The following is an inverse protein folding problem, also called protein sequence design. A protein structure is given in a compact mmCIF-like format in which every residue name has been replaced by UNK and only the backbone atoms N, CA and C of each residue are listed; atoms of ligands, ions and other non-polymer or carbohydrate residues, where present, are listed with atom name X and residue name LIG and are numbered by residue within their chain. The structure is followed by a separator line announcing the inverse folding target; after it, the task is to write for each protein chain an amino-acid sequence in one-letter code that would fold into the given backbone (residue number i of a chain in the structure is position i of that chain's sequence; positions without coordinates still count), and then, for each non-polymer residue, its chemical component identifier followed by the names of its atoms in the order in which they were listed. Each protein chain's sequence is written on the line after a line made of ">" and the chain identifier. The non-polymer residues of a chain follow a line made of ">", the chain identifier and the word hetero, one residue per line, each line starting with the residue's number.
data_IF_688827115931
#
_entry.id   IF_688827115931
#
_cell.length_a   1.000
_cell.length_b   1.000
_cell.length_c   1.000
_cell.angle_alpha   90.00
_cell.angle_beta   90.00
_cell.angle_gamma   90.00
#
_symmetry.space_group_name_H-M   'P 1'
#
loop_
_entity.id
_entity.type
_entity.pdbx_description
1 polymer ?
#
# COMPACT_ATOMS: atom_id res chain seq x y z
N UNK A 1 -24.39 11.49 -6.72
CA UNK A 1 -24.37 11.55 -5.42
C UNK A 1 -23.01 11.73 -4.92
N UNK A 2 -22.84 12.97 -4.46
CA UNK A 2 -20.91 13.68 -4.13
C UNK A 2 -21.74 12.79 -2.48
N UNK A 3 -20.97 11.72 -2.17
CA UNK A 3 -20.86 11.48 -0.91
C UNK A 3 -19.80 12.16 -0.13
N UNK A 4 -20.44 13.62 0.18
CA UNK A 4 -19.45 13.99 1.33
C UNK A 4 -18.70 13.10 2.56
N UNK A 5 -17.62 13.45 2.24
CA UNK A 5 -16.37 12.50 3.52
C UNK A 5 -17.32 13.30 4.38
N UNK A 6 -16.98 12.62 5.62
CA UNK A 6 -17.70 12.84 6.73
C UNK A 6 -16.33 14.50 7.20
N UNK A 7 -16.98 15.75 8.20
CA UNK A 7 -15.77 16.74 8.27
C UNK A 7 -15.01 16.30 9.25
N UNK A 8 -14.81 15.18 9.90
CA UNK A 8 -13.67 14.93 10.67
C UNK A 8 -12.68 14.38 10.13
N UNK A 9 -12.48 13.55 9.05
CA UNK A 9 -11.71 12.86 8.10
C UNK A 9 -10.69 13.92 7.24
N UNK A 10 -10.29 14.61 8.34
CA UNK A 10 -9.18 15.47 7.94
C UNK A 10 -7.34 15.07 8.25
N UNK A 11 -7.01 14.19 7.05
CA UNK A 11 -5.75 13.71 7.00
C UNK A 11 -4.87 14.79 6.68
N UNK A 12 -3.52 15.32 7.76
CA UNK A 12 -2.72 16.19 7.64
C UNK A 12 -1.83 16.22 6.14
N UNK A 13 -1.96 16.98 6.07
CA UNK A 13 -1.31 17.42 4.46
C UNK A 13 -0.29 16.90 4.09
N UNK A 14 0.16 16.54 3.07
CA UNK A 14 0.87 15.90 2.32
C UNK A 14 1.56 17.02 1.66
N UNK A 15 3.22 16.79 1.63
CA UNK A 15 3.95 17.20 1.14
C UNK A 15 4.00 17.81 -0.44
N UNK A 16 3.92 19.32 -0.72
CA UNK A 16 4.09 19.60 -2.31
C UNK A 16 5.20 18.72 -3.00
N UNK A 17 4.63 18.74 -4.41
CA UNK A 17 5.43 17.48 -5.31
C UNK A 17 6.37 18.66 -6.45
N UNK A 18 6.36 19.71 -6.25
CA UNK A 18 6.95 21.15 -6.88
C UNK A 18 8.35 20.68 -7.13
N UNK A 19 8.57 20.54 -5.83
CA UNK A 19 10.34 20.41 -6.08
C UNK A 19 10.98 19.36 -5.61
N UNK A 20 11.62 18.26 -6.55
CA UNK A 20 12.58 17.28 -6.41
C UNK A 20 11.73 16.38 -6.97
N UNK A 21 12.48 14.99 -6.70
CA UNK A 21 11.93 13.88 -7.10
C UNK A 21 11.27 12.82 -5.72
N UNK A 22 10.54 11.45 -6.13
CA UNK A 22 10.23 10.93 -4.72
C UNK A 22 10.77 10.69 -3.97
N UNK A 23 12.09 10.64 -3.85
CA UNK A 23 13.09 10.34 -2.49
C UNK A 23 12.70 11.87 -2.02
N UNK A 24 12.99 12.71 -2.48
CA UNK A 24 13.10 14.12 -1.49
C UNK A 24 11.72 14.38 -1.06
N UNK A 25 10.77 13.63 -1.87
CA UNK A 25 9.47 13.91 -1.48
C UNK A 25 8.77 13.20 -0.14
N UNK A 26 9.63 11.72 -0.30
CA UNK A 26 9.65 10.81 1.18
C UNK A 26 10.42 11.54 2.10
N UNK A 27 11.40 12.54 1.99
CA UNK A 27 12.41 13.02 3.58
C UNK A 27 11.28 13.94 3.56
N UNK A 28 10.64 14.78 3.08
CA UNK A 28 9.73 15.70 3.71
C UNK A 28 7.94 15.22 4.35
N UNK A 29 8.19 13.87 4.03
CA UNK A 29 6.82 13.69 4.87
C UNK A 29 6.78 14.03 6.73
N UNK A 30 5.56 14.57 6.95
CA UNK A 30 5.78 14.33 8.75
C UNK A 30 4.34 14.07 9.01
N UNK A 31 3.58 14.77 10.17
CA UNK A 31 2.86 14.49 10.86
C UNK A 31 2.10 12.91 10.68
N UNK A 32 3.06 11.93 10.82
CA UNK A 32 2.73 10.40 10.91
C UNK A 32 2.93 9.76 9.90
N UNK A 33 2.65 10.57 8.62
CA UNK A 33 2.37 9.86 7.41
C UNK A 33 4.20 8.83 7.28
N UNK A 34 4.19 7.20 6.62
CA UNK A 34 5.23 6.88 6.39
C UNK A 34 5.38 6.16 5.13
N UNK A 35 6.46 5.82 4.51
CA UNK A 35 6.11 4.82 3.29
C UNK A 35 6.11 3.24 3.34
N UNK A 36 5.79 2.63 2.79
CA UNK A 36 5.42 1.45 2.98
C UNK A 36 5.71 0.86 2.05
N UNK A 37 7.41 0.67 1.71
CA UNK A 37 7.65 0.20 0.63
C UNK A 37 7.63 -1.56 0.40
N UNK A 38 6.39 -2.53 1.13
CA UNK A 38 6.73 -3.87 0.92
C UNK A 38 5.07 -3.99 0.91
N UNK A 39 4.26 -4.70 0.33
CA UNK A 39 3.23 -5.38 1.15
C UNK A 39 2.66 -6.63 0.54
N UNK A 40 1.95 -7.59 1.51
CA UNK A 40 1.90 -8.57 1.60
C UNK A 40 2.78 -9.32 2.62
N UNK A 41 2.40 -11.21 2.52
CA UNK A 41 3.55 -11.67 3.29
C UNK A 41 4.99 -12.15 2.86
N UNK A 42 5.02 -12.34 1.12
CA UNK A 42 6.04 -12.56 0.05
C UNK A 42 7.29 -11.18 0.56
N UNK A 43 6.83 -9.98 1.15
CA UNK A 43 7.68 -8.84 1.25
C UNK A 43 7.51 -8.21 -0.67
N UNK A 44 6.25 -8.36 -0.98
CA UNK A 44 6.53 -8.08 -2.40
C UNK A 44 6.39 -7.00 -3.01
N UNK A 45 6.99 -5.87 -3.90
CA UNK A 45 7.13 -3.97 -3.52
C UNK A 45 5.78 -3.68 -3.37
N UNK A 46 5.66 -2.66 -3.07
CA UNK A 46 4.12 -1.73 -3.02
C UNK A 46 4.73 -0.09 -3.86
N UNK A 47 4.87 -0.29 -5.54
CA UNK A 47 5.19 0.44 -5.92
C UNK A 47 6.70 0.29 -6.56
N UNK A 48 7.30 1.44 -6.97
CA UNK A 48 8.60 1.22 -7.76
C UNK A 48 9.37 2.47 -7.67
N UNK A 49 10.22 2.89 -5.85
CA UNK A 49 10.71 3.86 -5.79
C UNK A 49 12.01 4.41 -6.78
N UNK A 50 11.77 5.38 -6.89
CA UNK A 50 11.27 6.81 -6.68
C UNK A 50 9.84 7.52 -6.95
N UNK A 51 9.21 6.62 -8.18
CA UNK A 51 8.76 6.96 -9.43
C UNK A 51 6.95 6.50 -8.83
N UNK A 52 6.65 5.46 -8.08
CA UNK A 52 5.48 5.39 -7.70
C UNK A 52 5.73 4.91 -6.08
N UNK A 53 5.38 5.50 -4.84
CA UNK A 53 5.44 5.30 -3.64
C UNK A 53 4.32 5.16 -3.18
N UNK A 54 4.03 4.40 -2.23
CA UNK A 54 2.86 4.18 -1.23
C UNK A 54 3.36 4.72 0.29
N UNK A 55 2.51 5.24 0.71
CA UNK A 55 2.25 6.01 2.14
C UNK A 55 1.23 6.02 3.17
N UNK A 56 1.85 5.69 4.34
CA UNK A 56 0.47 5.25 5.33
C UNK A 56 0.11 6.29 6.18
N UNK A 57 -0.82 7.15 6.63
CA UNK A 57 -1.15 7.68 8.43
C UNK A 57 -2.04 6.21 9.27
N UNK A 58 -1.63 6.79 10.47
CA UNK A 58 -2.25 5.81 11.55
C UNK A 58 -2.40 6.67 12.87
N UNK A 59 -3.21 7.83 12.91
CA UNK A 59 -3.52 8.52 13.49
C UNK A 59 -4.65 7.95 14.29
N UNK A 60 -4.15 6.54 15.34
CA UNK A 60 -5.06 6.27 16.42
C UNK A 60 -6.16 7.15 17.23
N UNK A 61 -5.23 8.45 17.66
CA UNK A 61 -6.08 9.52 18.39
C UNK A 61 -6.95 9.90 18.11
N UNK A 62 -6.90 10.64 16.90
CA UNK A 62 -8.68 10.80 16.33
C UNK A 62 -9.47 9.65 15.58
N UNK A 63 -8.61 8.38 15.25
CA UNK A 63 -9.23 7.13 14.65
C UNK A 63 -9.51 7.72 13.05
N UNK A 64 -8.43 8.40 12.80
CA UNK A 64 -8.05 8.61 11.46
C UNK A 64 -6.87 7.58 10.73
N UNK A 65 -6.88 6.92 9.38
CA UNK A 65 -6.11 6.19 9.14
C UNK A 65 -6.53 6.60 6.94
N UNK A 66 -5.71 6.76 6.67
CA UNK A 66 -5.40 7.06 5.30
C UNK A 66 -3.90 6.33 4.69
N UNK A 67 -4.00 5.96 2.92
CA UNK A 67 -3.28 5.65 2.43
C UNK A 67 -3.17 6.74 1.13
N UNK A 68 -1.92 6.81 0.74
CA UNK A 68 -1.68 8.19 -0.41
C UNK A 68 -1.12 7.20 -1.54
N UNK A 69 -0.82 7.63 -2.36
CA UNK A 69 -0.37 7.62 -3.33
C UNK A 69 0.67 8.62 -4.31
N UNK A 70 1.70 8.41 -4.14
CA UNK A 70 2.61 9.25 -5.29
C UNK A 70 2.70 8.71 -6.20
N UNK A 71 2.50 9.24 -7.42
CA UNK A 71 2.96 8.63 -9.09
C UNK A 71 3.65 9.23 -9.59
N UNK A 72 4.90 9.63 -9.78
CA UNK A 72 5.50 10.56 -10.84
C UNK A 72 5.33 12.73 -10.56
N UNK A 73 4.96 12.30 -8.86
CA UNK A 73 4.57 14.09 -8.57
C UNK A 73 3.18 14.07 -8.95
N UNK A 74 2.20 13.07 -8.98
CA UNK A 74 0.76 12.88 -8.74
C UNK A 74 0.35 12.48 -7.30
N UNK A 75 -0.42 12.74 -6.60
CA UNK A 75 -0.98 12.31 -5.09
C UNK A 75 -2.22 12.23 -5.39
N UNK A 76 -2.43 11.10 -5.07
CA UNK A 76 -4.23 10.59 -4.90
C UNK A 76 -3.57 10.64 -3.10
N UNK A 77 -5.19 10.43 -2.63
CA UNK A 77 -5.14 10.08 -1.30
C UNK A 77 -6.54 9.88 -0.78
N UNK A 78 -6.49 8.70 0.07
CA UNK A 78 -7.84 8.03 0.13
C UNK A 78 -7.87 7.72 1.99
N UNK A 79 -8.89 8.51 2.70
CA UNK A 79 -8.96 8.62 4.32
C UNK A 79 -10.16 7.31 4.85
N UNK A 80 -9.98 6.85 5.81
CA UNK A 80 -10.76 6.20 6.55
C UNK A 80 -11.06 5.96 7.76
N UNK A 81 -11.90 5.30 8.35
CA UNK A 81 -12.14 5.70 10.08
C UNK A 81 -11.73 4.26 10.59
N UNK A 82 -11.44 3.10 9.82
CA UNK A 82 -10.61 1.92 10.04
C UNK A 82 -9.35 1.87 9.51
N UNK A 83 -8.93 1.12 10.27
CA UNK A 83 -7.46 0.31 9.53
C UNK A 83 -7.75 -0.92 8.77
N UNK A 84 -8.32 -1.41 9.19
CA UNK A 84 -9.22 -2.44 8.29
C UNK A 84 -9.45 -2.01 7.02
N UNK A 85 -10.33 -0.89 6.51
CA UNK A 85 -10.90 -0.18 5.42
C UNK A 85 -9.43 0.16 4.71
N UNK A 86 -8.33 0.84 5.37
CA UNK A 86 -7.04 1.11 4.81
C UNK A 86 -6.35 -0.02 4.32
N UNK A 87 -6.05 -0.73 4.94
CA UNK A 87 -5.66 -1.71 4.75
C UNK A 87 -6.24 -2.71 3.37
N UNK A 88 -7.18 -2.84 3.12
CA UNK A 88 -7.96 -3.23 2.09
C UNK A 88 -7.94 -2.09 0.95
N UNK A 89 -7.71 -0.93 0.77
CA UNK A 89 -7.56 -0.10 -0.39
C UNK A 89 -5.93 -0.20 -0.49
N UNK A 90 -5.14 -0.86 0.15
CA UNK A 90 -3.82 -1.40 0.52
C UNK A 90 -3.77 -2.86 -0.55
N UNK A 91 -4.64 -3.44 -0.31
CA UNK A 91 -4.46 -4.21 -0.96
C UNK A 91 -4.69 -4.48 -2.02
N UNK A 92 -5.86 -3.28 -2.89
CA UNK A 92 -6.05 -3.22 -4.15
C UNK A 92 -4.65 -2.51 -4.46
N UNK A 93 -4.59 -1.41 -3.93
CA UNK A 93 -3.29 -0.64 -4.91
C UNK A 93 -2.27 -1.46 -5.32
N UNK A 94 -2.00 -2.35 -4.29
CA UNK A 94 -0.36 -3.26 -4.47
C UNK A 94 -1.06 -4.53 -5.56
N UNK A 95 -2.30 -5.02 -5.48
CA UNK A 95 -2.80 -6.07 -6.81
C UNK A 95 -2.49 -5.61 -8.24
N UNK A 96 -2.74 -4.31 -7.52
CA UNK A 96 -3.13 -3.03 -9.50
C UNK A 96 -1.48 -3.13 -9.96
N UNK A 97 -0.41 -2.33 -8.66
CA UNK A 97 0.50 -2.35 -9.20
C UNK A 97 1.46 -3.71 -9.29
N UNK A 98 1.00 -4.64 -9.19
CA UNK A 98 1.76 -6.58 -8.90
C UNK A 98 1.46 -7.14 -10.84
N UNK A 99 -0.02 -6.78 -10.84
CA UNK A 99 -0.76 -7.00 -12.24
C UNK A 99 0.07 -6.12 -13.25
N UNK A 100 0.49 -4.60 -13.06
CA UNK A 100 1.33 -4.24 -14.62
C UNK A 100 2.76 -4.05 -14.21
N UNK A 101 3.45 -4.42 -13.34
CA UNK A 101 4.80 -4.66 -13.61
C UNK A 101 5.07 -6.23 -13.85
N UNK A 102 4.48 -7.17 -12.85
CA UNK A 102 4.82 -8.72 -13.29
C UNK A 102 5.52 -8.43 -11.97
N UNK A 103 5.70 -7.89 -11.09
CA UNK A 103 6.72 -8.21 -10.14
C UNK A 103 6.48 -8.43 -8.50
N UNK A 104 5.30 -9.17 -8.85
CA UNK A 104 4.29 -9.44 -7.82
C UNK A 104 4.11 -11.16 -7.48
N UNK A 105 3.44 -11.75 -6.61
CA UNK A 105 3.12 -12.78 -6.53
C UNK A 105 2.79 -13.86 -7.71
N UNK A 106 3.55 -15.31 -7.80
CA UNK A 106 3.08 -15.17 -8.97
C UNK A 106 1.82 -16.44 -9.25
N UNK A 107 0.90 -16.25 -7.91
CA UNK A 107 -0.22 -17.19 -7.27
C UNK A 107 -1.31 -15.80 -7.74
N UNK A 108 -1.04 -14.79 -7.85
CA UNK A 108 -1.91 -13.36 -7.90
C UNK A 108 -3.31 -13.56 -8.79
N UNK A 109 -4.32 -13.43 -8.10
CA UNK A 109 -5.55 -13.65 -8.73
C UNK A 109 -5.72 -12.82 -9.76
N UNK A 110 -6.33 -13.41 -10.94
CA UNK A 110 -6.87 -12.61 -11.55
C UNK A 110 -8.03 -11.07 -11.19
N UNK A 111 -7.90 -10.40 -12.01
CA UNK A 111 -9.12 -9.14 -11.54
C UNK A 111 -10.25 -9.22 -11.19
N UNK A 112 -10.79 -8.52 -10.53
CA UNK A 112 -12.03 -9.03 -9.64
C UNK A 112 -12.40 -10.92 -9.22
N UNK A 113 -11.11 -11.41 -8.40
CA UNK A 113 -10.75 -12.13 -7.59
C UNK A 113 -10.42 -11.96 -6.59
N UNK A 114 -11.09 -12.52 -5.58
CA UNK A 114 -10.60 -11.79 -3.93
C UNK A 114 -9.29 -12.03 -4.25
N UNK A 115 -8.44 -11.09 -3.43
CA UNK A 115 -6.82 -11.76 -2.30
C UNK A 115 -7.12 -13.31 -2.24
N UNK A 116 -5.86 -13.76 -2.01
CA UNK A 116 -5.48 -14.87 -0.71
C UNK A 116 -4.76 -13.98 -0.02
N UNK A 117 -4.58 -14.71 1.31
CA UNK A 117 -4.35 -14.16 2.71
C UNK A 117 -2.87 -13.36 2.98
N UNK A 118 -2.23 -14.41 2.18
CA UNK A 118 -0.56 -13.84 1.89
C UNK A 118 -0.75 -12.71 0.85
N UNK A 119 -1.28 -12.68 0.49
CA UNK A 119 -1.35 -11.30 -0.76
C UNK A 119 -1.71 -10.12 0.28
N UNK A 120 -2.43 -10.18 0.85
CA UNK A 120 -2.84 -9.07 1.83
C UNK A 120 -2.12 -8.68 3.36
N UNK A 121 -2.11 -7.51 3.64
CA UNK A 121 -1.44 -6.81 4.68
C UNK A 121 0.02 -6.34 4.42
N UNK A 122 0.22 -5.69 5.82
CA UNK A 122 1.66 -5.13 6.02
C UNK A 122 2.73 -6.50 5.94
N UNK A 123 4.06 -5.87 5.16
CA UNK A 123 4.35 -7.26 5.84
C UNK A 123 5.16 -6.72 6.82
N UNK A 124 5.81 -8.01 7.78
CA UNK A 124 6.29 -7.81 9.09
C UNK A 124 7.14 -9.07 9.33
N UNK A 125 8.42 -9.01 9.58
CA UNK A 125 9.19 -10.27 9.80
C UNK A 125 8.58 -11.12 10.91
N UNK A 126 7.57 -11.00 11.85
CA UNK A 126 7.37 -11.47 13.11
C UNK A 126 5.70 -12.19 12.00
N UNK A 127 5.18 -11.50 11.44
CA UNK A 127 4.06 -12.53 10.42
C UNK A 127 4.49 -13.55 9.32
N UNK A 128 5.90 -12.84 9.14
CA UNK A 128 6.57 -13.94 7.83
C UNK A 128 7.24 -14.83 8.83
N UNK A 129 7.94 -14.94 9.86
CA UNK A 129 8.06 -16.31 10.83
C UNK A 129 6.80 -16.86 10.80
N UNK A 130 5.86 -16.54 11.40
CA UNK A 130 4.45 -16.98 12.10
C UNK A 130 3.73 -18.00 10.55
N UNK A 131 4.20 -17.58 9.50
CA UNK A 131 2.93 -18.04 8.27
C UNK A 131 3.16 -18.01 7.41
N UNK A 132 4.85 -18.38 6.81
CA UNK A 132 6.09 -18.53 5.90
C UNK A 132 5.45 -20.03 4.87
N UNK A 133 5.32 -21.15 5.90
CA UNK A 133 5.10 -22.32 5.46
C UNK A 133 3.63 -22.25 4.68
N UNK A 134 2.99 -21.21 4.88
CA UNK A 134 1.67 -21.09 3.93
C UNK A 134 1.84 -20.68 2.35
N UNK A 135 3.26 -19.81 2.74
CA UNK A 135 3.55 -19.20 1.17
C UNK A 135 3.64 -20.73 -0.51
N UNK A 136 2.89 -20.38 -1.43
CA UNK A 136 3.14 -21.00 -2.22
C UNK A 136 4.31 -21.31 -2.71
N UNK A 137 4.75 -22.28 -3.36
CA UNK A 137 5.94 -22.22 -4.10
C UNK A 137 5.77 -22.45 -4.71
N UNK A 138 6.90 -21.78 -6.05
CA UNK A 138 6.74 -22.14 -7.42
C UNK A 138 6.57 -23.59 -8.09
N UNK A 139 6.11 -23.89 -8.81
CA UNK A 139 5.74 -24.91 -9.61
C UNK A 139 6.97 -24.71 -10.30
N UNK A 140 8.23 -25.96 -9.81
CA UNK A 140 9.25 -25.77 -11.05
C UNK A 140 8.63 -26.49 -12.14
N UNK A 141 9.04 -26.05 -13.32
CA UNK A 141 8.59 -25.91 -14.93
C UNK A 141 8.45 -27.42 -15.07
N UNK A 142 7.59 -27.96 -15.28
CA UNK A 142 7.53 -29.28 -15.74
C UNK A 142 8.56 -29.51 -16.78
N UNK A 143 9.55 -29.60 -17.41
CA UNK A 143 10.55 -30.01 -18.36
C UNK A 143 9.88 -30.49 -19.62
#
# INVERSE_FOLDING_TARGET
>A
MSELTPAHLHAPVLPPTVFGDGHEWMENLRFGWKPVPAWGLGMWDLGKWPLVIVVHLNDKQNGVYAVATYTEGDITCQVFTDRAERDAATDEIAAEHWRLTGEGPFDLPPEGKPLLSHHRGLFTWDRYHAEKDQLPEPKEGGQ
#
